data_IF_825381122800
#
_entry.id   IF_825381122800
#
_cell.length_a   1.000
_cell.length_b   1.000
_cell.length_c   1.000
_cell.angle_alpha   90.00
_cell.angle_beta   90.00
_cell.angle_gamma   90.00
#
_symmetry.space_group_name_H-M   'P 1'
#
loop_
_entity.id
_entity.type
_entity.pdbx_description
1 polymer ?
#
# COMPACT_ATOMS: atom_id res chain seq x y z
N UNK A 1 4.72 9.01 -13.97
CA UNK A 1 3.58 8.45 -14.03
C UNK A 1 3.12 7.49 -13.23
N UNK A 2 1.46 7.11 -12.58
CA UNK A 2 1.45 6.02 -11.91
C UNK A 2 2.38 4.78 -11.52
N UNK A 3 1.99 4.61 -12.79
CA UNK A 3 2.45 3.17 -12.76
C UNK A 3 3.16 3.24 -14.30
N UNK A 4 4.16 2.65 -14.45
CA UNK A 4 5.31 2.36 -15.81
C UNK A 4 5.31 0.94 -15.27
N UNK A 5 5.62 0.19 -16.76
CA UNK A 5 5.71 -1.25 -17.45
C UNK A 5 5.35 -1.95 -16.60
N UNK A 6 4.37 -1.78 -15.83
CA UNK A 6 3.16 -2.70 -14.89
C UNK A 6 3.92 -2.57 -13.76
N UNK A 7 2.74 -3.55 -12.49
CA UNK A 7 3.05 -3.27 -11.12
C UNK A 7 3.87 -4.60 -10.72
N UNK A 8 5.00 -4.55 -10.56
CA UNK A 8 5.87 -5.36 -9.71
C UNK A 8 6.45 -5.69 -8.41
N UNK A 9 6.78 -6.72 -8.21
CA UNK A 9 7.19 -7.08 -7.09
C UNK A 9 8.60 -6.68 -6.50
N UNK A 10 9.49 -6.38 -7.79
CA UNK A 10 10.64 -5.52 -7.79
C UNK A 10 10.15 -4.19 -7.30
N UNK A 11 9.65 -2.97 -7.69
CA UNK A 11 8.91 -1.98 -7.85
C UNK A 11 9.13 -1.88 -5.96
N UNK A 12 8.89 -2.68 -4.64
CA UNK A 12 8.63 -2.00 -3.37
C UNK A 12 9.62 -1.77 -3.08
N UNK A 13 10.10 -0.79 -2.37
CA UNK A 13 11.23 -0.05 -1.59
C UNK A 13 10.57 0.50 -0.13
N UNK A 14 11.01 -0.46 0.93
CA UNK A 14 10.89 0.50 2.42
C UNK A 14 11.68 1.61 2.41
N UNK A 15 10.97 2.66 2.94
CA UNK A 15 11.65 4.06 3.57
C UNK A 15 11.69 3.91 5.37
N UNK A 16 11.69 4.86 6.05
CA UNK A 16 11.66 5.05 7.55
C UNK A 16 10.72 4.70 8.12
N UNK A 17 9.73 4.24 8.26
CA UNK A 17 8.52 3.96 8.94
C UNK A 17 8.65 2.74 8.62
N UNK A 18 7.70 2.11 10.20
CA UNK A 18 7.71 0.61 10.57
C UNK A 18 6.56 0.23 10.10
N UNK A 19 5.97 0.46 8.70
CA UNK A 19 4.90 -0.47 7.89
C UNK A 19 5.36 -1.82 7.22
N UNK A 20 6.35 -2.10 7.00
CA UNK A 20 6.53 -3.42 6.61
C UNK A 20 5.62 -4.49 5.98
N UNK A 21 4.84 -4.87 7.48
CA UNK A 21 3.57 -4.91 6.99
C UNK A 21 2.54 -4.97 5.80
N UNK A 22 2.70 -3.50 5.99
CA UNK A 22 1.60 -2.81 4.50
C UNK A 22 2.48 -3.11 3.33
N UNK A 23 3.75 -2.79 2.99
CA UNK A 23 4.39 -3.00 1.82
C UNK A 23 4.49 -4.34 1.79
N UNK A 24 4.95 -5.33 2.61
CA UNK A 24 4.58 -6.71 1.87
C UNK A 24 3.16 -6.79 1.80
N UNK A 25 2.47 -6.56 2.00
CA UNK A 25 1.31 -6.45 1.17
C UNK A 25 1.06 -6.16 0.04
N UNK A 26 1.08 -4.54 -0.35
CA UNK A 26 1.34 -4.37 -1.93
C UNK A 26 2.34 -5.33 -2.25
N UNK A 27 3.50 -5.78 -2.21
CA UNK A 27 4.77 -6.73 -2.53
C UNK A 27 3.79 -8.03 -2.81
N UNK A 28 3.38 -8.58 -2.20
CA UNK A 28 2.07 -10.17 -2.37
C UNK A 28 1.46 -9.75 -3.50
N UNK A 29 0.31 -8.11 -3.60
CA UNK A 29 -0.77 -8.28 -4.21
C UNK A 29 -0.10 -8.22 -5.82
N UNK A 30 1.34 -7.03 -5.85
CA UNK A 30 1.58 -7.16 -7.30
C UNK A 30 2.00 -8.68 -8.21
N UNK A 31 1.54 -9.67 -7.34
CA UNK A 31 2.17 -11.24 -8.02
C UNK A 31 0.98 -11.06 -9.08
N UNK A 32 -0.31 -10.58 -8.42
CA UNK A 32 -1.38 -10.60 -9.35
C UNK A 32 -2.13 -9.09 -9.24
N UNK A 33 -1.52 -8.15 -10.54
CA UNK A 33 -1.56 -7.08 -10.75
C UNK A 33 -3.18 -6.59 -10.95
N UNK A 34 -3.94 -7.49 -11.26
CA UNK A 34 -5.58 -7.23 -11.21
C UNK A 34 -6.18 -6.41 -9.86
N UNK A 35 -5.63 -7.36 -9.13
CA UNK A 35 -5.99 -6.87 -7.23
C UNK A 35 -5.53 -5.72 -7.12
N UNK A 36 -4.27 -4.69 -7.52
CA UNK A 36 -3.84 -4.13 -7.25
C UNK A 36 -4.05 -2.52 -8.33
N UNK A 37 -4.43 -3.17 -9.02
CA UNK A 37 -5.07 -2.15 -9.91
C UNK A 37 -6.77 -1.84 -9.81
N UNK A 38 -7.34 -2.72 -8.67
CA UNK A 38 -8.96 -2.43 -8.36
C UNK A 38 -8.48 -1.13 -6.88
N UNK A 39 -7.32 -1.14 -6.76
CA UNK A 39 -7.43 0.11 -5.72
C UNK A 39 -7.04 1.42 -6.28
N UNK A 40 -6.68 1.26 -7.46
CA UNK A 40 -6.72 2.60 -8.25
C UNK A 40 -7.81 2.89 -8.84
N UNK A 41 -8.47 3.95 -8.40
CA UNK A 41 -9.83 4.59 -8.71
C UNK A 41 -9.87 5.70 -9.93
N UNK A 42 -8.93 6.71 -9.66
CA UNK A 42 -7.92 7.32 -10.55
C UNK A 42 -6.98 7.58 -10.72
N UNK A 43 -6.17 7.98 -12.06
CA UNK A 43 -5.11 8.32 -11.79
C UNK A 43 -5.04 10.05 -12.39
N UNK A 44 -4.96 11.16 -11.38
CA UNK A 44 -5.12 12.29 -11.84
C UNK A 44 -3.88 12.84 -11.70
N UNK A 45 -2.98 12.00 -11.91
CA UNK A 45 -1.48 13.10 -11.59
C UNK A 45 -0.84 14.37 -12.80
N UNK A 46 -1.29 13.97 -13.78
CA UNK A 46 -1.51 15.97 -14.82
C UNK A 46 -2.09 16.47 -13.87
N UNK A 47 -2.97 16.60 -12.88
CA UNK A 47 -4.04 17.36 -12.30
C UNK A 47 -3.37 17.78 -10.83
N UNK A 48 -2.49 16.96 -10.48
CA UNK A 48 -1.99 16.43 -9.20
C UNK A 48 -2.80 16.36 -7.90
N UNK A 49 -3.50 15.10 -8.43
CA UNK A 49 -4.16 14.92 -7.49
C UNK A 49 -4.04 13.11 -8.32
N UNK A 50 -4.38 11.70 -6.70
CA UNK A 50 -5.01 10.65 -7.02
C UNK A 50 -6.07 10.19 -5.95
N UNK A 51 -7.06 9.29 -6.98
CA UNK A 51 -7.56 8.39 -5.72
C UNK A 51 -7.65 6.79 -5.65
N UNK A 52 -7.79 6.08 -4.71
CA UNK A 52 -7.66 5.17 -4.35
C UNK A 52 -8.87 4.91 -3.60
N UNK A 53 -8.98 3.31 -3.62
CA UNK A 53 -10.22 2.58 -2.67
C UNK A 53 -9.56 1.74 -1.39
N UNK A 54 -10.22 1.59 -0.22
CA UNK A 54 -10.02 0.68 0.10
C UNK A 54 -10.63 -0.47 0.99
N UNK A 55 -10.71 -1.22 1.50
CA UNK A 55 -12.23 -1.97 1.97
C UNK A 55 -11.89 -1.41 3.23
N UNK A 56 -12.99 -1.04 4.12
CA UNK A 56 -12.48 -0.32 5.43
C UNK A 56 -14.12 -0.59 6.23
N UNK A 57 -14.38 -0.98 7.25
CA UNK A 57 -15.86 -1.57 8.18
C UNK A 57 -16.83 -1.59 7.28
N UNK A 58 -16.72 -2.66 6.48
CA UNK A 58 -17.26 -3.09 5.69
C UNK A 58 -18.02 -2.87 4.68
N UNK A 59 -17.08 -1.82 4.05
CA UNK A 59 -17.42 -0.89 2.71
C UNK A 59 -15.92 -0.38 1.96
N UNK A 60 -16.21 -0.44 0.83
CA UNK A 60 -15.06 0.16 -0.06
C UNK A 60 -15.37 1.63 0.01
N UNK A 61 -14.20 1.78 0.76
CA UNK A 61 -13.80 3.73 1.02
C UNK A 61 -12.69 4.38 -0.11
N UNK A 62 -13.34 5.33 -0.95
CA UNK A 62 -12.41 6.31 -1.94
C UNK A 62 -11.92 7.39 -0.90
N UNK A 63 -10.15 7.32 -1.49
CA UNK A 63 -9.52 8.00 -0.41
C UNK A 63 -8.67 9.09 -1.55
N UNK A 64 -8.85 10.32 -1.56
CA UNK A 64 -8.65 11.32 -2.44
C UNK A 64 -7.28 12.02 -2.01
N UNK A 65 -5.81 12.04 -2.72
CA UNK A 65 -5.31 12.53 -2.53
C UNK A 65 -4.07 13.62 -2.88
N UNK A 66 -3.93 14.57 -2.67
CA UNK A 66 -2.43 15.52 -3.89
C UNK A 66 -0.52 14.74 -3.76
N UNK A 67 -0.29 14.67 -5.06
CA UNK A 67 0.81 14.02 -5.70
C UNK A 67 1.74 14.66 -5.11
N UNK A 68 1.92 15.31 -3.49
CA UNK A 68 3.19 15.79 -2.96
C UNK A 68 3.40 14.22 -1.82
N UNK A 69 4.35 13.61 -1.94
CA UNK A 69 5.31 12.85 -1.10
C UNK A 69 6.50 13.28 -0.30
N UNK A 70 6.20 13.09 0.93
CA UNK A 70 7.61 13.32 2.11
C UNK A 70 8.92 13.13 1.71
N UNK A 71 9.84 14.03 1.43
CA UNK A 71 10.81 13.90 0.72
C UNK A 71 12.21 14.53 1.59
N UNK A 72 13.20 14.13 1.61
CA UNK A 72 14.34 14.10 2.79
C UNK A 72 15.60 14.68 1.44
N UNK A 73 15.77 16.35 1.74
CA UNK A 73 16.40 16.65 1.20
C UNK A 73 17.86 16.82 1.26
N UNK A 74 18.29 15.99 2.27
CA UNK A 74 19.63 15.41 2.37
C UNK A 74 19.92 14.23 1.60
N UNK A 75 19.13 13.21 1.92
CA UNK A 75 19.34 11.95 1.23
C UNK A 75 19.08 12.01 -0.61
N UNK A 76 18.20 13.01 -1.05
CA UNK A 76 17.39 13.16 -1.81
C UNK A 76 16.66 11.91 -2.24
N UNK A 77 15.91 11.48 -1.60
CA UNK A 77 14.82 10.41 -1.70
C UNK A 77 13.38 10.86 -1.00
N UNK A 78 12.86 9.32 -1.65
CA UNK A 78 11.57 9.67 -0.42
C UNK A 78 11.55 8.97 0.86
N UNK A 79 11.03 9.98 1.97
CA UNK A 79 11.13 9.82 3.75
C UNK A 79 10.53 8.04 3.49
N UNK A 80 9.42 7.86 2.98
CA UNK A 80 8.64 6.66 3.14
C UNK A 80 8.60 5.56 2.29
N UNK A 81 8.00 4.44 1.88
CA UNK A 81 7.85 3.63 0.73
C UNK A 81 7.53 4.77 -0.59
N UNK A 82 8.60 3.83 -1.66
CA UNK A 82 8.64 4.35 -3.09
C UNK A 82 8.79 3.50 -3.53
N UNK A 83 8.79 3.57 -4.82
CA UNK A 83 8.90 3.03 -6.07
C UNK A 83 10.47 2.64 -6.69
N UNK A 84 11.10 1.00 -7.12
CA UNK A 84 12.42 1.25 -7.36
C UNK A 84 12.51 2.52 -8.73
N UNK A 85 11.85 2.22 -9.40
CA UNK A 85 11.90 3.56 -10.21
C UNK A 85 11.72 4.91 -9.83
N UNK A 86 12.37 5.86 -9.83
CA UNK A 86 12.22 7.21 -9.54
C UNK A 86 11.05 7.87 -10.28
N UNK A 87 10.45 7.41 -11.15
CA UNK A 87 9.61 7.90 -12.35
C UNK A 87 8.58 7.38 -11.70
N UNK A 88 8.11 6.27 -11.19
CA UNK A 88 7.26 5.84 -10.77
C UNK A 88 6.42 5.75 -9.73
N UNK A 89 5.24 6.12 -9.44
CA UNK A 89 4.77 6.87 -8.07
C UNK A 89 3.76 5.58 -7.11
N UNK A 90 3.51 4.96 -8.14
CA UNK A 90 1.86 4.02 -7.07
C UNK A 90 2.29 3.45 -5.51
N UNK A 91 3.46 3.22 -5.29
CA UNK A 91 3.57 2.84 -4.29
C UNK A 91 3.61 4.25 -2.89
N UNK A 92 4.44 4.73 -2.88
CA UNK A 92 4.34 6.70 -2.27
C UNK A 92 2.97 7.20 -2.07
N UNK A 93 2.25 6.69 -3.15
CA UNK A 93 0.87 7.34 -3.13
C UNK A 93 -0.33 6.56 -2.51
N UNK A 94 -0.26 5.53 -2.63
CA UNK A 94 -0.86 4.14 -2.42
C UNK A 94 -0.70 3.92 -0.81
N UNK A 95 0.63 4.05 -0.68
CA UNK A 95 1.17 4.53 1.13
C UNK A 95 0.28 5.32 2.13
N UNK A 96 0.52 6.60 0.87
CA UNK A 96 -0.15 7.96 1.38
C UNK A 96 -1.85 7.65 1.36
N UNK A 97 -2.33 7.30 0.49
CA UNK A 97 -3.54 6.86 0.72
C UNK A 97 -4.21 6.38 1.98
N UNK A 98 -3.72 5.05 1.63
CA UNK A 98 -3.85 4.22 3.45
C UNK A 98 -3.08 5.03 4.34
N UNK A 99 -2.15 5.79 4.71
CA UNK A 99 -1.74 6.75 5.64
C UNK A 99 -2.93 7.72 6.13
N UNK A 100 -3.73 8.42 4.98
CA UNK A 100 -4.62 9.01 5.52
C UNK A 100 -6.36 7.91 5.62
N UNK A 101 -6.48 6.87 5.31
CA UNK A 101 -7.68 6.14 5.62
C UNK A 101 -7.33 6.22 7.18
N UNK A 102 -6.11 6.15 7.66
CA UNK A 102 -6.18 5.73 8.98
C UNK A 102 -5.55 7.00 10.18
N UNK A 103 -5.72 7.74 9.58
CA UNK A 103 -5.20 9.30 10.27
C UNK A 103 -3.68 10.10 9.58
N UNK A 104 -2.89 9.27 9.52
CA UNK A 104 -1.67 9.84 9.63
C UNK A 104 -0.52 8.57 8.98
N UNK A 105 0.71 9.02 9.02
CA UNK A 105 2.04 7.99 8.57
C UNK A 105 2.29 7.25 9.84
N UNK A 106 2.10 7.87 11.28
CA UNK A 106 2.84 7.48 12.44
C UNK A 106 1.78 6.15 12.95
N UNK A 107 0.21 6.36 12.30
CA UNK A 107 -0.65 5.40 12.85
C UNK A 107 -0.48 3.81 11.68
N UNK A 108 0.63 4.17 10.78
CA UNK A 108 0.97 2.74 10.49
C UNK A 108 2.48 1.99 10.82
N UNK A 109 3.23 2.66 11.95
CA UNK A 109 3.78 1.81 12.15
C UNK A 109 4.09 0.72 13.06
N UNK A 110 2.89 0.08 13.20
CA UNK A 110 2.93 -1.33 13.28
C UNK A 110 1.33 -1.42 12.95
N UNK A 111 1.22 -2.87 12.94
CA UNK A 111 -0.02 -3.53 12.47
C UNK A 111 0.23 -4.92 11.27
N UNK A 112 -1.19 -5.43 10.94
CA UNK A 112 -0.87 -6.91 10.64
C UNK A 112 -0.96 -7.00 8.89
N UNK A 113 -0.20 -7.62 8.23
CA UNK A 113 -0.53 -7.81 6.84
C UNK A 113 -1.90 -8.50 6.64
N UNK A 114 -2.38 -9.47 7.50
CA UNK A 114 -3.51 -9.95 7.55
C UNK A 114 -4.52 -9.28 7.67
N UNK A 115 -4.47 -8.20 8.29
CA UNK A 115 -5.82 -6.51 8.55
C UNK A 115 -5.30 -5.90 6.94
N UNK A 116 -4.49 -5.52 6.83
CA UNK A 116 -4.05 -4.88 5.59
C UNK A 116 -4.38 -5.79 4.20
N UNK A 117 -3.94 -6.90 4.02
CA UNK A 117 -4.78 -7.87 3.05
C UNK A 117 -6.01 -7.62 2.92
N UNK A 118 -6.70 -7.87 4.03
CA UNK A 118 -8.27 -7.28 3.41
C UNK A 118 -9.00 -6.30 3.53
N UNK A 119 -8.19 -4.72 3.96
CA UNK A 119 -8.14 -3.82 3.36
C UNK A 119 -8.17 -3.11 1.64
N UNK A 120 -7.30 -4.20 1.71
CA UNK A 120 -6.55 -3.89 0.06
C UNK A 120 -7.45 -4.69 -1.00
N UNK A 121 -8.00 -5.89 -0.32
CA UNK A 121 -8.95 -6.68 -1.42
C UNK A 121 -10.59 -7.14 -1.39
N UNK A 122 -10.91 -6.44 0.05
CA UNK A 122 -12.43 -6.66 1.08
C UNK A 122 -12.59 -8.38 0.79
N UNK A 123 -11.38 -9.01 0.98
CA UNK A 123 -11.78 -10.70 1.37
C UNK A 123 -12.03 -10.93 3.03
N UNK A 124 -11.63 -11.36 3.14
CA UNK A 124 -11.59 -12.58 4.47
C UNK A 124 -9.75 -12.80 4.70
N UNK A 125 -9.96 -12.76 6.03
CA UNK A 125 -8.58 -13.55 6.89
C UNK A 125 -8.46 -14.47 7.68
N UNK A 126 -7.58 -15.26 7.62
CA UNK A 126 -7.78 -16.69 8.51
C UNK A 126 -6.63 -16.67 8.59
N UNK A 127 -6.41 -16.89 10.48
CA UNK A 127 -4.90 -17.06 10.89
C UNK A 127 -5.08 -18.16 11.60
N UNK A 128 -3.62 -19.20 11.09
CA UNK A 128 -3.98 -20.88 11.92
C UNK A 128 -2.14 -20.42 12.49
N UNK A 129 -2.31 -21.26 13.77
CA UNK A 129 -1.60 -21.12 14.82
C UNK A 129 -0.97 -22.97 14.11
N UNK A 130 0.50 -22.69 13.48
CA UNK A 130 0.95 -23.88 12.91
C UNK A 130 1.55 -24.88 14.11
N UNK A 131 1.73 -24.18 15.71
CA UNK A 131 2.28 -25.13 16.61
C UNK A 131 1.49 -25.54 17.45
N UNK A 132 -0.27 -25.36 16.92
CA UNK A 132 -1.09 -25.91 17.95
C UNK A 132 -1.25 -27.19 17.78
N UNK A 133 -1.57 -28.60 18.52
CA UNK A 133 -1.41 -29.96 18.68
C UNK A 133 -3.35 -30.36 17.57
N UNK A 134 -4.06 -28.94 17.36
CA UNK A 134 -5.09 -29.41 16.42
C UNK A 134 -4.98 -29.52 15.10
N UNK A 135 -3.23 -29.60 14.80
CA UNK A 135 -3.23 -28.94 13.21
C UNK A 135 -2.43 -30.13 12.84
N UNK A 136 -1.92 -31.15 13.40
CA UNK A 136 -1.32 -32.45 13.26
C UNK A 136 -2.01 -33.85 12.57
N UNK A 137 -3.96 -33.30 12.48
CA UNK A 137 -4.37 -34.41 12.11
C UNK A 137 -4.54 -34.09 10.21
#
# INVERSE_FOLDING_TARGET
MLIKDGLSPGDVKQGVLGDCWLLSSFLTLSTNPQLLKNLIVYDGLEYGFAVFQFFKNGRWQYVIIDTRIPYNPSSKTPLYGHCSDPNEFWVPLMEKAYAKLHGCYEALHSGSMAESLVDLTGGASEKYNLRAPEIAE
#
